data_IF_332782194972
#
_entry.id   IF_332782194972
#
_cell.length_a   1.000
_cell.length_b   1.000
_cell.length_c   1.000
_cell.angle_alpha   90.00
_cell.angle_beta   90.00
_cell.angle_gamma   90.00
#
_symmetry.space_group_name_H-M   'P 1'
#
loop_
_entity.id
_entity.type
_entity.pdbx_description
1 polymer ?
#
# COMPACT_ATOMS: atom_id res chain seq x y z
N UNK A 1 -28.97 6.97 21.12
CA UNK A 1 -27.08 6.85 21.32
C UNK A 1 -26.78 8.19 22.27
N UNK A 2 -26.30 7.85 23.81
CA UNK A 2 -26.13 9.00 24.63
C UNK A 2 -27.36 10.46 24.78
N UNK A 3 -28.78 9.79 25.01
CA UNK A 3 -29.50 10.23 25.46
C UNK A 3 -29.86 11.10 23.91
N UNK A 4 -29.50 11.07 22.69
CA UNK A 4 -30.29 11.09 21.46
C UNK A 4 -31.52 10.47 21.12
N UNK A 5 -32.64 11.00 20.42
CA UNK A 5 -33.35 10.37 19.71
C UNK A 5 -32.97 9.38 18.67
N UNK A 6 -33.39 8.29 17.97
CA UNK A 6 -33.53 7.70 17.15
C UNK A 6 -34.21 8.03 15.97
N UNK A 7 -34.26 8.99 14.77
CA UNK A 7 -35.72 9.64 13.91
C UNK A 7 -36.08 8.73 13.12
N UNK A 8 -35.24 7.80 12.79
CA UNK A 8 -35.68 6.41 11.79
C UNK A 8 -34.30 5.59 10.98
N UNK A 9 -35.03 4.76 10.27
CA UNK A 9 -34.16 4.42 8.66
C UNK A 9 -33.66 5.20 8.22
N UNK A 10 -32.12 5.27 7.38
CA UNK A 10 -31.56 6.26 6.37
C UNK A 10 -32.58 6.41 5.43
N UNK A 11 -33.76 5.26 5.08
CA UNK A 11 -35.06 5.96 4.02
C UNK A 11 -35.56 7.45 4.32
N UNK A 12 -35.64 7.38 5.43
CA UNK A 12 -36.35 9.25 5.70
C UNK A 12 -35.24 10.16 5.86
N UNK A 13 -34.36 10.26 5.75
CA UNK A 13 -33.05 11.12 5.41
C UNK A 13 -33.05 12.36 4.47
N UNK A 14 -34.19 11.90 3.60
CA UNK A 14 -34.22 13.13 2.81
C UNK A 14 -35.79 13.70 3.80
N UNK A 15 -36.34 13.18 4.52
CA UNK A 15 -37.50 14.44 5.28
C UNK A 15 -36.91 15.41 6.40
N UNK A 16 -35.64 15.39 6.39
CA UNK A 16 -35.15 15.94 7.49
C UNK A 16 -34.29 16.78 6.93
N UNK A 17 -34.23 16.87 5.57
CA UNK A 17 -33.00 17.96 4.82
C UNK A 17 -32.96 19.15 5.41
N UNK A 18 -33.94 19.81 5.89
CA UNK A 18 -33.81 21.23 6.45
C UNK A 18 -33.13 21.24 7.76
N UNK A 19 -33.38 19.97 8.75
CA UNK A 19 -33.04 19.97 9.96
C UNK A 19 -31.61 19.58 10.56
N UNK A 20 -30.77 19.25 9.40
CA UNK A 20 -28.89 19.02 9.54
C UNK A 20 -28.67 19.59 8.37
N UNK A 21 -27.01 20.14 8.98
CA UNK A 21 -26.29 20.99 7.65
C UNK A 21 -25.16 19.82 7.52
N UNK A 22 -24.89 18.97 7.90
CA UNK A 22 -23.93 17.34 7.29
C UNK A 22 -24.70 16.39 7.73
N UNK A 23 -24.16 15.56 7.07
CA UNK A 23 -24.45 14.22 7.59
C UNK A 23 -23.09 13.47 7.99
N UNK A 24 -23.00 12.59 8.91
CA UNK A 24 -21.77 11.74 9.43
C UNK A 24 -22.26 10.32 9.04
N UNK A 25 -21.43 9.37 8.20
CA UNK A 25 -21.86 8.17 8.07
C UNK A 25 -20.86 7.52 9.28
N UNK A 26 -21.16 6.89 10.45
CA UNK A 26 -20.88 6.37 11.20
C UNK A 26 -20.45 4.80 11.01
N UNK A 27 -20.94 4.29 9.73
CA UNK A 27 -20.83 2.88 9.75
C UNK A 27 -20.00 2.31 8.81
N UNK A 28 -18.58 2.76 8.44
CA UNK A 28 -17.76 2.66 7.59
C UNK A 28 -17.56 1.36 6.77
N UNK A 29 -18.04 -0.09 7.60
CA UNK A 29 -18.07 -0.82 6.59
C UNK A 29 -19.54 -1.18 6.11
N UNK A 30 -20.74 -0.79 6.28
CA UNK A 30 -21.59 -0.65 5.45
C UNK A 30 -22.00 -1.31 4.68
N UNK A 31 -22.74 -2.32 3.80
CA UNK A 31 -22.77 -3.23 2.85
C UNK A 31 -23.04 -1.92 1.43
N UNK A 32 -22.10 -2.08 0.23
CA UNK A 32 -21.87 -0.98 -0.48
C UNK A 32 -23.46 -0.15 -1.12
N UNK A 33 -24.52 -0.82 -0.96
CA UNK A 33 -25.61 -0.96 -1.69
C UNK A 33 -26.57 0.47 -0.31
N UNK A 34 -25.94 0.59 0.95
CA UNK A 34 -26.42 1.21 1.70
C UNK A 34 -25.79 2.58 1.47
N UNK A 35 -24.77 2.79 1.58
CA UNK A 35 -23.44 3.43 1.38
C UNK A 35 -24.32 4.44 0.27
N UNK A 36 -24.23 3.69 -0.54
CA UNK A 36 -24.57 4.58 -1.68
C UNK A 36 -26.27 5.47 -1.27
N UNK A 37 -26.93 4.80 -1.02
CA UNK A 37 -28.11 5.78 -0.78
C UNK A 37 -27.95 6.53 0.08
N UNK A 38 -27.15 6.94 1.03
CA UNK A 38 -27.21 7.35 2.27
C UNK A 38 -26.40 8.86 1.29
N UNK A 39 -25.50 8.30 0.48
CA UNK A 39 -24.37 9.22 -0.26
C UNK A 39 -25.85 9.87 -1.67
N UNK A 40 -26.94 9.46 -1.79
CA UNK A 40 -27.45 9.78 -2.85
C UNK A 40 -28.23 10.75 -2.10
N UNK A 41 -28.74 10.18 -1.03
CA UNK A 41 -29.58 11.43 -0.64
C UNK A 41 -29.03 12.81 0.32
N UNK A 42 -27.91 12.73 0.35
CA UNK A 42 -27.12 13.67 0.52
C UNK A 42 -26.72 14.59 -0.29
N UNK A 43 -25.99 14.07 -1.53
CA UNK A 43 -26.23 14.64 -2.48
C UNK A 43 -27.43 15.37 -3.53
N UNK A 44 -28.32 14.58 -3.55
CA UNK A 44 -29.47 15.44 -3.64
C UNK A 44 -30.18 16.53 -3.29
N UNK A 45 -29.97 16.51 -1.70
CA UNK A 45 -30.28 17.59 -0.82
C UNK A 45 -29.53 18.93 -1.43
N UNK A 46 -28.08 18.61 -1.72
CA UNK A 46 -26.98 19.59 -1.26
C UNK A 46 -26.02 19.95 -0.26
N UNK A 47 -26.75 18.72 0.35
CA UNK A 47 -25.64 18.59 1.71
C UNK A 47 -24.46 17.72 1.73
N UNK A 48 -23.76 18.03 2.16
CA UNK A 48 -21.86 17.84 2.93
C UNK A 48 -22.51 17.08 3.66
N UNK A 49 -21.83 15.16 3.06
CA UNK A 49 -21.17 14.43 3.96
C UNK A 49 -19.77 14.14 4.19
N UNK A 50 -19.45 13.36 5.30
CA UNK A 50 -18.33 12.80 5.62
C UNK A 50 -18.62 11.72 6.56
N UNK A 51 -17.05 10.72 6.35
CA UNK A 51 -16.94 9.56 7.37
C UNK A 51 -15.98 9.44 8.20
N UNK A 52 -16.40 8.31 8.89
CA UNK A 52 -15.28 8.21 9.88
C UNK A 52 -14.02 7.44 9.55
N UNK A 53 -12.70 7.24 9.59
CA UNK A 53 -11.90 7.07 9.44
C UNK A 53 -12.02 5.49 9.65
N UNK A 54 -11.86 4.45 8.82
CA UNK A 54 -11.43 3.11 8.42
C UNK A 54 -10.17 3.05 10.02
N UNK A 55 -10.37 1.71 10.40
CA UNK A 55 -9.64 1.00 11.47
C UNK A 55 -8.23 1.11 11.15
N UNK A 56 -8.25 0.87 9.78
CA UNK A 56 -6.54 0.82 9.04
C UNK A 56 -5.77 1.92 8.86
N UNK A 57 -7.32 3.21 8.64
CA UNK A 57 -6.40 4.74 8.62
C UNK A 57 -6.15 5.54 9.97
N UNK A 58 -6.72 5.06 11.13
CA UNK A 58 -6.51 5.13 12.31
C UNK A 58 -5.08 4.18 12.79
N UNK A 59 -4.52 3.01 12.71
CA UNK A 59 -3.82 2.03 12.56
C UNK A 59 -2.85 2.31 11.99
N UNK A 60 -2.63 3.17 10.94
CA UNK A 60 -1.63 3.57 10.57
C UNK A 60 -1.27 5.14 10.78
N UNK A 61 -1.55 5.84 11.88
CA UNK A 61 -1.80 7.36 12.43
C UNK A 61 -1.50 7.96 11.54
N UNK A 62 -2.78 7.88 10.07
CA UNK A 62 -2.90 8.78 9.26
C UNK A 62 -3.87 9.94 9.93
N UNK A 63 -4.86 9.15 10.85
CA UNK A 63 -5.84 9.71 11.03
C UNK A 63 -6.19 9.41 12.27
N UNK A 64 -6.76 10.25 13.14
CA UNK A 64 -7.33 9.73 14.98
C UNK A 64 -8.91 9.58 14.33
N UNK A 65 -9.62 8.62 15.36
CA UNK A 65 -10.88 8.72 14.96
C UNK A 65 -11.63 9.39 15.65
N UNK A 66 -11.25 10.53 15.89
CA UNK A 66 -12.01 11.86 15.66
C UNK A 66 -12.00 12.85 14.61
N UNK A 67 -10.82 12.30 13.96
CA UNK A 67 -11.12 13.14 12.35
C UNK A 67 -12.31 12.65 11.40
N UNK A 68 -13.23 13.45 10.99
CA UNK A 68 -13.95 13.31 9.94
C UNK A 68 -13.27 13.34 8.66
N UNK A 69 -13.97 13.26 7.47
CA UNK A 69 -12.93 12.96 6.40
C UNK A 69 -14.26 12.76 5.69
N UNK A 70 -13.61 13.00 4.03
CA UNK A 70 -14.32 12.45 2.91
C UNK A 70 -14.60 11.27 2.26
N UNK A 71 -15.89 10.88 2.00
CA UNK A 71 -15.83 9.24 1.57
C UNK A 71 -14.70 9.55 0.19
N UNK A 72 -14.09 7.84 0.25
CA UNK A 72 -13.13 8.00 -1.03
C UNK A 72 -13.44 6.55 -1.87
N UNK A 73 -13.31 6.30 -2.72
CA UNK A 73 -13.49 5.07 -3.84
C UNK A 73 -13.58 4.15 -2.86
N UNK A 74 -12.52 3.74 -1.84
CA UNK A 74 -12.09 3.14 -1.12
C UNK A 74 -13.36 2.37 -0.11
N UNK A 75 -14.13 3.45 0.48
CA UNK A 75 -15.17 3.04 1.29
C UNK A 75 -16.46 2.30 -0.09
N UNK A 76 -16.35 2.81 -1.12
CA UNK A 76 -17.17 2.31 -1.68
C UNK A 76 -16.66 0.66 -2.64
N UNK A 77 -15.72 0.38 -2.44
CA UNK A 77 -15.52 -1.05 -2.85
C UNK A 77 -15.94 -1.93 -1.85
N UNK A 78 -16.02 -2.21 -0.66
CA UNK A 78 -17.12 -3.02 0.25
C UNK A 78 -16.14 -3.88 0.67
N UNK A 79 -14.82 -3.39 0.79
CA UNK A 79 -14.02 -4.48 0.87
C UNK A 79 -13.87 -4.70 2.62
N UNK A 80 -13.96 -6.45 3.10
CA UNK A 80 -13.45 -6.80 4.28
C UNK A 80 -12.47 -6.10 4.75
N UNK A 81 -12.22 -5.60 5.57
CA UNK A 81 -10.67 -5.57 6.47
C UNK A 81 -10.06 -7.16 6.72
N UNK A 82 -8.90 -7.37 6.16
CA UNK A 82 -8.22 -8.99 6.62
C UNK A 82 -7.30 -8.79 8.24
N UNK A 83 -7.94 -9.91 8.86
CA UNK A 83 -7.56 -9.87 10.31
C UNK A 83 -5.84 -10.18 10.24
N UNK A 84 -5.34 -9.62 11.32
CA UNK A 84 -3.90 -9.94 10.89
C UNK A 84 -3.28 -11.22 12.29
N UNK A 85 -2.15 -11.48 11.74
CA UNK A 85 -1.84 -12.11 13.66
C UNK A 85 -0.89 -11.40 13.98
N UNK A 86 -1.14 -10.30 14.65
CA UNK A 86 -0.11 -8.72 15.07
C UNK A 86 0.77 -9.97 16.38
N UNK A 87 0.03 -10.53 17.15
CA UNK A 87 0.98 -12.19 17.78
C UNK A 87 2.59 -12.35 17.34
N UNK A 88 2.09 -12.77 15.80
CA UNK A 88 2.95 -13.43 14.76
C UNK A 88 3.97 -12.24 14.27
N UNK A 89 3.76 -11.15 14.04
CA UNK A 89 4.28 -10.21 13.78
C UNK A 89 5.10 -9.53 14.49
N UNK A 90 4.51 -9.37 15.78
CA UNK A 90 5.59 -8.90 16.88
C UNK A 90 6.60 -9.68 17.17
N UNK A 91 6.39 -10.96 17.12
CA UNK A 91 7.80 -12.26 17.68
C UNK A 91 8.40 -11.88 16.35
N UNK A 92 8.09 -11.63 15.04
CA UNK A 92 9.04 -11.62 13.82
C UNK A 92 9.65 -9.94 13.81
N UNK A 93 8.83 -8.85 14.45
CA UNK A 93 9.93 -7.60 14.19
C UNK A 93 10.30 -6.92 15.24
N UNK A 94 9.71 -7.03 16.50
CA UNK A 94 9.62 -6.41 17.96
C UNK A 94 11.73 -6.76 17.99
N UNK A 95 12.41 -5.43 18.56
CA UNK A 95 13.64 -5.53 18.78
C UNK A 95 14.52 -5.90 17.20
N UNK A 96 13.80 -6.41 16.22
CA UNK A 96 14.86 -6.27 14.90
C UNK A 96 15.27 -4.90 14.73
N UNK A 97 16.33 -5.44 13.50
CA UNK A 97 16.91 -4.43 12.67
C UNK A 97 16.22 -4.38 11.13
N UNK A 98 15.53 -3.72 10.74
CA UNK A 98 14.73 -3.53 9.39
C UNK A 98 15.11 -2.09 8.27
N UNK A 99 15.50 -3.11 7.58
CA UNK A 99 16.06 -2.34 5.99
C UNK A 99 14.54 -2.73 5.71
N UNK A 100 13.71 -1.40 4.97
CA UNK A 100 13.16 -1.20 3.73
C UNK A 100 13.38 -0.45 2.76
N UNK A 101 13.34 -1.09 1.63
CA UNK A 101 13.97 -0.77 -0.11
C UNK A 101 12.60 -0.03 -0.61
N UNK A 102 12.57 1.69 -0.74
CA UNK A 102 11.75 2.09 -1.72
C UNK A 102 10.86 2.68 -0.97
N UNK A 103 11.36 2.84 0.45
CA UNK A 103 10.73 3.16 1.66
C UNK A 103 10.01 4.62 1.69
N UNK A 104 10.33 5.64 0.55
CA UNK A 104 9.54 6.54 0.20
C UNK A 104 8.49 6.58 -0.81
N UNK A 105 7.78 5.39 -1.77
CA UNK A 105 6.64 4.76 -2.38
C UNK A 105 5.73 4.39 -1.71
N UNK A 106 4.77 3.94 -2.17
CA UNK A 106 3.29 4.34 -1.93
C UNK A 106 3.11 2.87 -0.82
N UNK A 107 3.70 2.00 -1.51
CA UNK A 107 4.13 0.65 -0.02
C UNK A 107 5.04 0.37 0.35
N UNK A 108 6.19 1.51 0.26
CA UNK A 108 7.61 1.18 1.46
C UNK A 108 7.10 2.55 2.51
N UNK A 109 6.67 3.10 2.32
CA UNK A 109 5.88 4.29 3.15
C UNK A 109 4.74 4.06 4.24
N UNK A 110 4.09 2.91 3.33
CA UNK A 110 3.00 1.94 4.25
C UNK A 110 3.80 1.14 5.54
N UNK A 111 4.92 0.42 4.60
CA UNK A 111 5.57 -0.36 5.03
C UNK A 111 6.46 0.03 6.22
N UNK A 112 6.76 1.10 6.27
CA UNK A 112 7.23 1.69 7.55
C UNK A 112 6.60 2.46 8.86
N UNK A 113 5.72 3.10 8.57
CA UNK A 113 4.38 3.33 8.83
C UNK A 113 3.98 2.13 10.39
N UNK A 114 3.92 1.08 9.46
CA UNK A 114 2.82 -0.28 10.46
C UNK A 114 4.19 -1.08 10.76
N UNK A 115 5.53 -1.37 10.65
CA UNK A 115 6.79 -1.76 11.33
C UNK A 115 6.64 -0.99 12.61
N UNK A 116 6.94 0.31 12.29
CA UNK A 116 7.20 1.05 13.65
C UNK A 116 5.87 0.48 15.17
N UNK A 117 4.81 0.21 14.53
CA UNK A 117 4.03 -0.30 15.49
C UNK A 117 4.58 -1.41 16.41
N UNK A 118 5.32 -2.12 15.98
CA UNK A 118 5.88 -3.19 16.29
C UNK A 118 7.17 -3.19 16.92
N UNK A 119 7.58 -2.16 16.95
CA UNK A 119 9.23 -1.43 18.00
C UNK A 119 9.85 -2.13 18.26
N UNK A 120 10.49 -2.25 16.05
CA UNK A 120 11.92 -2.96 15.49
C UNK A 120 12.78 -1.78 16.49
N UNK A 121 14.23 -2.53 16.59
CA UNK A 121 15.38 -1.68 17.58
C UNK A 121 15.27 -0.36 16.38
N UNK A 122 15.60 -0.93 15.24
CA UNK A 122 16.33 -0.09 14.25
C UNK A 122 15.33 -0.02 12.72
N UNK A 123 14.87 1.02 12.42
CA UNK A 123 14.18 0.81 10.92
C UNK A 123 15.28 1.99 10.15
N UNK A 124 15.80 1.17 8.89
CA UNK A 124 16.63 1.98 8.08
C UNK A 124 15.58 2.06 6.62
N UNK A 125 15.22 3.98 6.39
CA UNK A 125 14.33 3.71 5.21
C UNK A 125 15.34 4.04 3.96
N UNK A 126 15.34 3.24 2.87
CA UNK A 126 16.57 3.67 2.07
C UNK A 126 15.35 3.62 0.73
N UNK A 127 15.42 4.80 -0.05
CA UNK A 127 14.64 5.09 -1.01
C UNK A 127 15.94 6.07 -2.03
N UNK A 128 15.80 6.16 -3.44
CA UNK A 128 16.75 6.78 -4.52
C UNK A 128 15.89 8.10 -4.29
N UNK A 129 14.61 8.34 -4.11
CA UNK A 129 13.74 9.71 -4.21
C UNK A 129 13.62 10.72 -3.28
N UNK A 130 14.79 11.74 -2.80
CA UNK A 130 15.15 12.59 -2.02
C UNK A 130 13.71 13.15 -1.75
N UNK A 131 13.16 13.98 -2.52
CA UNK A 131 11.61 14.00 -2.35
C UNK A 131 10.49 13.47 -1.42
N UNK A 132 10.63 12.22 -1.83
CA UNK A 132 9.75 10.47 -1.18
C UNK A 132 10.28 10.50 -0.40
N UNK A 133 11.72 10.42 0.53
CA UNK A 133 12.30 10.24 1.59
C UNK A 133 12.16 11.40 2.47
N UNK A 134 12.12 12.61 1.82
CA UNK A 134 12.61 13.42 2.87
C UNK A 134 10.63 13.56 3.56
N UNK A 135 9.76 13.55 2.73
CA UNK A 135 8.32 13.34 2.87
C UNK A 135 8.36 12.32 3.98
N UNK A 136 8.31 11.21 3.87
CA UNK A 136 8.27 10.10 5.00
C UNK A 136 8.78 10.40 5.98
N UNK A 137 9.74 10.89 6.38
CA UNK A 137 10.92 11.35 7.48
C UNK A 137 10.21 12.33 8.27
N UNK A 138 9.59 13.29 7.56
CA UNK A 138 9.22 14.73 7.85
C UNK A 138 7.69 13.97 8.76
N UNK A 139 7.16 13.23 7.81
CA UNK A 139 6.13 12.81 8.53
C UNK A 139 5.90 11.98 9.96
N UNK A 140 7.14 10.93 10.18
CA UNK A 140 7.51 10.51 11.42
C UNK A 140 8.18 11.66 12.54
N UNK A 141 8.82 12.58 11.82
CA UNK A 141 9.32 13.46 13.24
C UNK A 141 8.23 14.38 14.06
N UNK A 142 8.13 14.26 15.03
CA UNK A 142 7.14 14.71 16.38
C UNK A 142 6.02 13.75 16.40
N UNK A 143 6.22 12.15 15.73
CA UNK A 143 5.96 11.15 16.98
C UNK A 143 6.55 10.26 17.51
N UNK A 144 5.65 10.86 18.91
CA UNK A 144 6.40 9.90 20.35
C UNK A 144 7.28 8.33 19.80
N UNK A 145 7.99 8.18 19.11
CA UNK A 145 8.70 6.44 19.12
C UNK A 145 10.14 6.37 19.34
N UNK A 146 9.91 5.29 20.38
CA UNK A 146 11.17 4.74 20.97
C UNK A 146 12.42 3.80 19.67
N UNK A 147 11.67 4.11 18.34
CA UNK A 147 12.58 3.43 17.44
C UNK A 147 13.38 4.20 16.74
N UNK A 148 14.70 3.76 16.43
CA UNK A 148 15.92 4.71 15.92
C UNK A 148 15.66 4.49 14.50
N UNK A 149 15.20 5.70 13.80
CA UNK A 149 14.64 5.83 12.11
C UNK A 149 16.09 6.44 12.08
N UNK A 150 16.40 5.45 10.31
CA UNK A 150 17.72 5.99 9.79
C UNK A 150 17.56 6.02 8.03
N UNK A 151 16.78 7.34 7.80
CA UNK A 151 16.95 7.58 6.44
C UNK A 151 18.36 7.24 5.36
N UNK A 152 18.28 6.85 4.53
CA UNK A 152 19.55 6.50 3.42
C UNK A 152 18.74 7.20 2.45
N UNK A 153 19.44 7.99 1.31
CA UNK A 153 19.34 8.54 0.40
C UNK A 153 20.36 7.69 -0.63
N UNK A 154 19.57 6.45 -1.31
CA UNK A 154 20.77 6.14 -2.09
C UNK A 154 20.22 4.73 -2.85
N UNK A 155 20.34 4.52 -4.04
CA UNK A 155 20.15 3.40 -5.04
C UNK A 155 20.18 1.82 -4.90
N UNK A 156 19.09 1.32 -5.31
CA UNK A 156 19.71 0.00 -5.11
C UNK A 156 20.48 -0.64 -6.00
N UNK A 157 20.80 -0.19 -6.49
CA UNK A 157 21.72 -0.64 -8.09
C UNK A 157 23.32 -0.50 -7.45
N UNK A 158 23.64 0.74 -6.50
CA UNK A 158 25.04 0.75 -6.09
C UNK A 158 25.04 -0.06 -4.87
N UNK A 159 26.26 -1.13 -5.43
CA UNK A 159 26.45 -2.32 -4.61
C UNK A 159 27.59 -1.63 -3.72
N UNK A 160 28.56 -0.53 -3.78
CA UNK A 160 29.26 -0.13 -2.74
C UNK A 160 28.52 0.56 -1.32
N UNK A 161 27.61 1.30 -1.83
CA UNK A 161 26.74 2.13 -0.72
C UNK A 161 26.10 1.12 -0.39
N UNK A 162 25.20 -0.03 -0.71
CA UNK A 162 24.52 -1.06 -0.03
C UNK A 162 25.34 -2.07 0.92
N UNK A 163 26.68 -2.20 0.49
CA UNK A 163 27.77 -2.75 1.19
C UNK A 163 27.76 -2.09 2.52
N UNK A 164 27.98 -0.92 2.27
CA UNK A 164 28.56 -0.06 3.27
C UNK A 164 26.95 -0.05 4.15
N UNK A 165 25.88 -0.20 3.92
CA UNK A 165 24.76 -0.35 4.98
C UNK A 165 24.81 -1.38 5.32
N UNK A 166 24.37 -2.71 4.76
CA UNK A 166 24.94 -3.61 5.83
C UNK A 166 25.42 -3.53 6.48
N UNK A 167 26.70 -3.82 6.18
CA UNK A 167 27.88 -3.54 7.34
C UNK A 167 27.47 -2.59 8.53
N UNK A 168 26.86 -1.45 8.24
CA UNK A 168 26.87 -0.41 9.38
C UNK A 168 25.58 -1.13 10.48
N UNK A 169 24.38 -1.33 9.57
CA UNK A 169 23.20 -1.79 10.15
C UNK A 169 22.84 -3.17 10.24
N UNK A 170 23.20 -3.58 9.64
CA UNK A 170 23.24 -5.47 9.57
C UNK A 170 21.46 -6.04 9.80
N UNK A 171 20.86 -5.80 8.38
CA UNK A 171 19.72 -6.05 8.45
C UNK A 171 18.89 -7.05 8.47
N UNK A 172 18.47 -7.49 9.74
CA UNK A 172 17.85 -8.96 10.14
C UNK A 172 16.67 -9.21 9.28
N UNK A 173 15.79 -8.19 8.97
CA UNK A 173 14.84 -8.47 8.32
C UNK A 173 14.89 -7.21 7.15
N UNK A 174 14.47 -8.17 5.47
CA UNK A 174 14.40 -6.64 4.63
C UNK A 174 12.72 -6.75 4.10
N UNK A 175 12.21 -5.54 3.71
CA UNK A 175 11.28 -5.53 2.80
C UNK A 175 11.31 -4.90 1.72
N UNK A 176 11.61 -5.57 0.68
CA UNK A 176 12.34 -4.88 -0.88
C UNK A 176 10.64 -4.54 -1.69
N UNK A 177 10.46 -3.07 -1.28
CA UNK A 177 9.96 -2.96 -2.49
C UNK A 177 9.89 -1.44 -3.35
N UNK A 178 11.43 -1.21 -3.61
CA UNK A 178 12.34 -0.33 -4.63
C UNK A 178 11.98 -1.27 -5.56
N UNK A 179 11.04 -0.70 -6.77
CA UNK A 179 10.89 -1.73 -8.17
C UNK A 179 10.24 -0.10 -9.28
N UNK A 180 10.85 -0.27 -10.69
CA UNK A 180 10.04 0.12 -11.31
C UNK A 180 9.29 -0.17 -11.82
N UNK A 181 7.77 0.18 -12.09
CA UNK A 181 6.76 -0.48 -11.97
C UNK A 181 5.52 0.10 -13.35
N UNK A 182 5.53 1.17 -13.57
CA UNK A 182 4.95 1.57 -15.31
C UNK A 182 5.45 1.12 -16.45
N UNK A 183 4.31 0.21 -16.80
CA UNK A 183 4.50 -0.64 -17.95
C UNK A 183 4.54 0.03 -18.96
N UNK A 184 4.51 0.82 -18.99
CA UNK A 184 4.47 1.75 -21.09
C UNK A 184 6.11 2.38 -20.86
N UNK A 185 6.34 3.08 -19.62
CA UNK A 185 7.86 3.50 -19.22
C UNK A 185 9.53 2.50 -19.74
N UNK A 186 8.11 1.46 -18.94
CA UNK A 186 9.64 -0.09 -19.16
C UNK A 186 9.48 -0.93 -20.63
N UNK A 187 8.72 -0.87 -20.95
CA UNK A 187 8.85 -1.52 -22.40
C UNK A 187 9.50 -0.26 -23.41
N UNK A 188 9.77 0.88 -22.79
CA UNK A 188 10.60 2.15 -23.85
C UNK A 188 11.95 1.86 -22.97
N UNK A 189 11.84 2.08 -21.95
CA UNK A 189 13.75 2.32 -21.06
C UNK A 189 13.48 0.78 -20.48
N UNK A 190 13.33 -0.58 -20.98
CA UNK A 190 14.10 -1.73 -20.21
C UNK A 190 14.93 -2.04 -19.71
N UNK A 191 16.31 -1.16 -20.22
CA UNK A 191 17.34 -1.60 -19.14
C UNK A 191 17.37 -1.07 -18.09
N UNK A 192 16.43 0.15 -17.93
CA UNK A 192 16.52 0.71 -16.24
C UNK A 192 15.66 -0.51 -15.97
N UNK A 193 14.30 -1.23 -16.01
CA UNK A 193 14.16 -2.11 -15.80
C UNK A 193 14.83 -3.29 -14.88
N UNK A 194 16.06 -3.72 -15.71
CA UNK A 194 16.89 -4.89 -15.58
C UNK A 194 18.35 -4.32 -14.79
N UNK A 195 18.13 -2.85 -14.90
CA UNK A 195 19.48 -2.64 -13.66
C UNK A 195 18.51 -2.32 -12.54
N UNK A 196 17.38 -2.10 -11.98
CA UNK A 196 16.60 -1.96 -10.77
C UNK A 196 16.03 -3.00 -10.62
N UNK A 197 15.07 -3.74 -11.05
CA UNK A 197 14.49 -4.79 -11.07
C UNK A 197 14.85 -6.02 -10.32
N UNK A 198 15.93 -6.35 -11.50
CA UNK A 198 17.06 -7.52 -11.43
C UNK A 198 18.17 -7.53 -10.71
N UNK A 199 19.04 -6.62 -11.35
CA UNK A 199 20.07 -6.41 -10.60
C UNK A 199 20.62 -5.60 -9.29
N UNK A 200 19.08 -4.65 -8.87
CA UNK A 200 19.33 -4.21 -7.59
C UNK A 200 18.86 -5.07 -6.63
N UNK A 201 17.68 -5.75 -6.98
CA UNK A 201 17.49 -7.54 -6.08
C UNK A 201 18.43 -8.23 -5.88
N UNK A 202 19.34 -8.62 -7.43
CA UNK A 202 20.52 -9.25 -7.06
C UNK A 202 21.40 -8.74 -5.95
N UNK A 203 21.66 -8.06 -6.15
CA UNK A 203 22.30 -7.26 -4.95
C UNK A 203 21.81 -7.08 -3.68
N UNK A 204 20.66 -6.65 -3.62
CA UNK A 204 20.29 -6.89 -2.20
C UNK A 204 20.49 -8.16 -1.61
N UNK A 205 19.40 -9.58 -2.37
CA UNK A 205 19.83 -10.73 -2.12
C UNK A 205 21.12 -11.43 -1.39
N UNK A 206 21.96 -10.77 -2.30
CA UNK A 206 23.82 -11.35 -2.62
C UNK A 206 24.26 -11.01 -1.05
N UNK A 207 23.37 -9.31 -0.82
CA UNK A 207 24.24 -8.86 0.47
C UNK A 207 23.66 -9.50 1.71
N UNK A 208 22.33 -9.86 1.75
CA UNK A 208 21.26 -10.44 3.23
C UNK A 208 21.71 -11.96 3.27
N UNK A 209 22.31 -12.83 2.26
CA UNK A 209 23.35 -13.77 2.51
C UNK A 209 24.73 -13.38 2.98
N UNK A 210 25.21 -12.90 2.58
CA UNK A 210 26.26 -12.38 3.23
C UNK A 210 26.24 -11.89 4.94
N UNK A 211 25.56 -11.20 5.27
CA UNK A 211 25.20 -10.44 6.58
C UNK A 211 24.40 -11.44 7.46
N UNK A 212 23.61 -11.99 7.36
CA UNK A 212 23.19 -13.36 7.62
C UNK A 212 21.72 -13.06 7.98
N UNK A 213 21.09 -11.84 7.06
CA UNK A 213 19.94 -11.37 7.18
C UNK A 213 18.69 -12.79 7.23
N UNK A 214 18.16 -12.17 8.37
CA UNK A 214 16.73 -14.28 8.77
C UNK A 214 16.04 -13.96 7.56
N UNK A 215 15.30 -13.31 7.66
CA UNK A 215 14.07 -12.81 6.28
C UNK A 215 13.75 -11.45 5.07
N UNK A 216 13.82 -12.21 4.14
CA UNK A 216 13.79 -10.98 3.25
C UNK A 216 12.46 -11.61 2.31
N UNK A 217 11.87 -9.97 2.31
CA UNK A 217 10.29 -10.39 1.67
C UNK A 217 10.49 -9.38 0.31
N UNK A 218 10.04 -10.05 -0.37
CA UNK A 218 10.16 -9.10 -1.99
C UNK A 218 8.45 -8.68 -2.63
N UNK A 219 8.17 -7.33 -2.57
CA UNK A 219 7.42 -7.15 -2.98
C UNK A 219 6.88 -7.43 -4.66
N UNK A 220 5.83 -8.17 -4.76
CA UNK A 220 5.84 -8.57 -6.52
C UNK A 220 4.19 -8.10 -6.96
N UNK A 221 4.13 -8.79 -8.07
CA UNK A 221 2.98 -7.81 -8.67
C UNK A 221 2.14 -9.38 -9.68
N UNK A 222 0.88 -9.28 -9.58
CA UNK A 222 0.29 -10.29 -10.98
C UNK A 222 0.62 -10.13 -11.96
N UNK A 223 1.17 -9.33 -12.69
CA UNK A 223 1.94 -9.52 -13.74
C UNK A 223 3.44 -10.09 -13.87
N UNK A 224 3.48 -10.60 -12.87
CA UNK A 224 4.83 -12.15 -12.86
C UNK A 224 4.42 -12.95 -13.03
N UNK A 225 3.17 -13.10 -13.20
CA UNK A 225 2.29 -14.60 -13.29
C UNK A 225 2.94 -15.30 -14.66
N UNK A 226 2.30 -14.73 -15.54
CA UNK A 226 2.51 -15.03 -16.98
C UNK A 226 2.98 -13.86 -17.94
N UNK A 227 3.99 -13.44 -17.64
CA UNK A 227 4.64 -11.82 -18.00
C UNK A 227 4.76 -11.80 -19.67
N UNK A 228 3.79 -11.24 -19.83
CA UNK A 228 3.34 -10.21 -21.34
C UNK A 228 4.21 -8.84 -21.69
N UNK A 229 4.89 -8.37 -20.08
CA UNK A 229 5.87 -7.18 -20.73
C UNK A 229 6.91 -7.08 -19.86
N UNK A 230 7.91 -5.83 -20.43
CA UNK A 230 9.52 -6.06 -19.39
C UNK A 230 9.13 -6.20 -18.28
N UNK A 231 7.90 -5.11 -17.39
CA UNK A 231 8.20 -4.88 -16.30
C UNK A 231 7.63 -6.42 -15.60
N UNK A 232 6.95 -7.02 -16.07
CA UNK A 232 6.11 -8.12 -15.10
C UNK A 232 7.58 -9.44 -15.31
N UNK A 233 8.06 -9.23 -16.52
CA UNK A 233 9.13 -10.50 -16.92
C UNK A 233 10.45 -9.93 -15.69
N UNK A 234 11.03 -8.94 -15.45
CA UNK A 234 11.37 -8.28 -14.66
C UNK A 234 11.24 -8.60 -13.12
N UNK A 235 10.01 -8.66 -12.79
CA UNK A 235 9.45 -8.92 -11.15
C UNK A 235 9.40 -10.70 -11.60
N UNK A 236 9.32 -11.28 -12.28
CA UNK A 236 9.23 -12.32 -12.13
C UNK A 236 10.67 -13.24 -11.86
N UNK A 237 11.88 -12.83 -13.00
CA UNK A 237 13.43 -12.74 -12.71
C UNK A 237 13.57 -12.21 -10.99
N UNK A 238 13.74 -11.14 -10.59
CA UNK A 238 13.21 -11.18 -9.20
C UNK A 238 12.89 -12.14 -8.21
N UNK A 239 11.97 -12.70 -8.58
CA UNK A 239 11.30 -14.01 -7.76
C UNK A 239 12.25 -14.93 -7.80
N UNK A 240 12.51 -15.57 -9.17
CA UNK A 240 13.75 -16.69 -9.28
C UNK A 240 14.64 -16.22 -8.81
N UNK A 241 15.52 -15.33 -8.53
CA UNK A 241 16.51 -14.69 -7.94
C UNK A 241 15.87 -14.87 -6.17
N UNK A 242 15.36 -14.38 -5.78
CA UNK A 242 14.93 -14.66 -4.51
C UNK A 242 14.68 -16.32 -4.14
N UNK A 243 13.87 -17.03 -4.95
CA UNK A 243 13.75 -18.46 -4.65
C UNK A 243 15.03 -19.38 -4.93
N UNK A 244 15.81 -18.72 -5.70
CA UNK A 244 17.35 -19.71 -5.90
C UNK A 244 18.15 -19.45 -5.12
N UNK A 245 18.12 -18.19 -4.45
CA UNK A 245 18.68 -18.02 -3.08
C UNK A 245 18.46 -18.91 -1.81
N UNK A 246 17.22 -19.53 -1.82
CA UNK A 246 16.67 -20.38 -0.70
C UNK A 246 17.70 -21.81 -0.45
N UNK A 247 18.48 -22.32 -1.21
CA UNK A 247 18.50 -23.78 -1.10
C UNK A 247 19.65 -23.69 -0.46
N UNK A 248 21.15 -22.72 -0.25
CA UNK A 248 22.01 -22.85 0.51
C UNK A 248 22.29 -22.34 1.67
N UNK A 249 21.59 -21.16 2.77
CA UNK A 249 21.32 -20.89 3.27
C UNK A 249 20.49 -20.33 4.79
N UNK A 250 20.48 -19.76 6.03
CA UNK A 250 19.45 -19.39 7.01
C UNK A 250 18.64 -18.41 6.77
N UNK A 251 18.98 -17.69 5.70
CA UNK A 251 17.71 -16.65 5.32
C UNK A 251 16.64 -16.93 4.62
N UNK A 252 15.83 -16.60 4.78
CA UNK A 252 14.40 -16.94 4.28
C UNK A 252 14.14 -16.18 3.14
N UNK A 253 13.63 -15.92 1.72
CA UNK A 253 13.77 -15.30 1.31
C UNK A 253 12.03 -15.85 0.18
N UNK A 254 11.28 -14.83 0.70
CA UNK A 254 9.62 -15.20 -0.23
C UNK A 254 9.43 -13.97 -0.98
N UNK A 255 8.41 -13.92 -1.90
CA UNK A 255 7.61 -13.24 -1.99
C UNK A 255 6.19 -12.96 -1.88
N UNK A 256 5.58 -11.59 -2.18
CA UNK A 256 4.24 -11.69 -2.02
C UNK A 256 3.82 -10.70 -3.56
N UNK A 257 3.19 -11.13 -4.11
CA UNK A 257 2.30 -10.88 -5.31
C UNK A 257 0.72 -10.33 -5.16
N UNK A 258 0.68 -9.03 -5.64
CA UNK A 258 -1.00 -8.43 -5.58
C UNK A 258 -1.14 -8.06 -6.85
N UNK A 259 -2.28 -7.47 -7.39
CA UNK A 259 -2.79 -6.61 -8.32
C UNK A 259 -2.29 -4.99 -7.77
N UNK A 260 -3.46 -4.17 -7.93
CA UNK A 260 -3.71 -2.65 -8.35
C UNK A 260 -3.29 -2.35 -7.18
N UNK A 261 -2.81 -1.17 -6.19
CA UNK A 261 -2.96 -0.71 -4.99
C UNK A 261 -3.95 0.91 -5.52
N UNK A 262 -5.00 1.09 -4.78
CA UNK A 262 -5.85 2.45 -4.87
C UNK A 262 -5.05 3.53 -4.52
N UNK A 263 -5.23 4.89 -4.87
CA UNK A 263 -4.15 6.12 -4.72
C UNK A 263 -2.86 5.49 -4.87
N UNK A 264 -2.32 4.84 -5.32
CA UNK A 264 -0.67 4.35 -5.47
C UNK A 264 0.00 5.87 -6.67
N UNK A 265 1.06 6.17 -6.39
CA UNK A 265 1.45 7.35 -6.98
C UNK A 265 1.34 6.94 -8.49
N UNK A 266 0.96 7.40 -9.40
CA UNK A 266 0.89 7.26 -10.93
C UNK A 266 -0.11 6.16 -11.11
N UNK A 267 -0.88 5.93 -10.07
CA UNK A 267 -2.12 4.70 -10.34
C UNK A 267 -3.73 5.66 -11.35
N UNK A 268 -4.66 4.91 -12.18
CA UNK A 268 -5.70 5.47 -12.25
C UNK A 268 -6.12 6.06 -11.55
N UNK A 269 -6.16 6.08 -10.57
CA UNK A 269 -7.12 7.08 -9.78
C UNK A 269 -7.40 8.53 -9.27
N UNK A 270 -5.43 8.49 -9.09
CA UNK A 270 -4.99 10.44 -9.08
C UNK A 270 -5.30 10.27 -10.33
N UNK A 271 -5.10 10.32 -11.90
CA UNK A 271 -4.98 10.57 -12.86
C UNK A 271 -6.40 11.03 -13.25
N UNK A 272 -7.48 10.02 -12.74
CA UNK A 272 -9.13 10.47 -13.20
C UNK A 272 -9.47 11.34 -12.31
N UNK A 273 -9.01 11.84 -10.97
CA UNK A 273 -9.07 12.89 -10.35
C UNK A 273 -8.48 14.08 -10.74
N UNK A 274 -7.04 14.24 -10.98
CA UNK A 274 -6.69 15.49 -12.03
C UNK A 274 -7.70 15.96 -12.92
N UNK A 275 -8.58 14.97 -13.91
CA UNK A 275 -8.87 15.01 -15.17
C UNK A 275 -10.49 15.37 -14.76
N UNK A 276 -10.79 15.77 -13.31
CA UNK A 276 -12.38 15.68 -13.38
C UNK A 276 -11.81 17.25 -12.64
N UNK A 277 -10.76 17.00 -11.86
CA UNK A 277 -10.64 18.56 -11.22
C UNK A 277 -10.07 19.39 -12.57
N UNK A 278 -9.80 19.17 -13.52
CA UNK A 278 -9.87 19.76 -15.35
C UNK A 278 -10.69 20.00 -15.92
N UNK A 279 -12.30 19.72 -15.55
CA UNK A 279 -13.22 20.20 -15.81
C UNK A 279 -13.57 18.51 -17.00
N UNK A 280 -12.44 17.67 -16.80
CA UNK A 280 -12.98 16.63 -17.69
C UNK A 280 -12.16 16.56 -19.36
N UNK A 281 -12.23 15.76 -20.53
CA UNK A 281 -13.10 14.38 -20.25
C UNK A 281 -12.00 13.33 -19.40
N UNK A 282 -12.61 12.20 -18.98
CA UNK A 282 -11.96 10.89 -18.59
C UNK A 282 -11.72 10.31 -19.56
N UNK A 283 -10.19 9.75 -19.41
CA UNK A 283 -9.82 8.71 -20.63
C UNK A 283 -9.88 7.53 -19.86
N UNK A 284 -10.32 6.70 -20.92
CA UNK A 284 -10.61 4.89 -20.05
C UNK A 284 -10.04 4.39 -21.52
N UNK A 285 -8.91 3.84 -21.59
CA UNK A 285 -8.10 2.88 -22.94
C UNK A 285 -9.65 1.70 -23.22
N UNK A 286 -10.08 1.41 -22.61
CA UNK A 286 -11.12 0.24 -22.49
C UNK A 286 -11.76 0.06 -21.85
N UNK A 287 -13.58 -0.07 -22.16
CA UNK A 287 -14.18 0.18 -20.61
C UNK A 287 -14.86 -1.62 -20.45
N UNK A 288 -14.19 -2.33 -20.90
CA UNK A 288 -14.76 -3.82 -20.19
C UNK A 288 -13.07 -3.84 -19.52
N UNK A 289 -12.38 -3.47 -19.46
CA UNK A 289 -11.47 -3.58 -18.98
C UNK A 289 -11.55 -3.59 -17.43
N UNK A 290 -10.88 -4.46 -16.33
CA UNK A 290 -11.01 -5.04 -14.91
C UNK A 290 -10.16 -5.51 -14.21
N UNK A 291 -9.87 -4.89 -13.58
CA UNK A 291 -8.54 -4.77 -12.40
C UNK A 291 -9.09 -5.36 -11.10
N UNK A 292 -7.92 -6.26 -10.21
CA UNK A 292 -8.49 -6.36 -8.81
C UNK A 292 -7.52 -5.20 -7.91
N UNK A 293 -8.28 -4.51 -7.03
CA UNK A 293 -7.58 -3.69 -6.26
C UNK A 293 -7.73 -4.23 -4.63
N UNK A 294 -7.13 -3.45 -3.58
CA UNK A 294 -6.67 -3.38 -2.64
C UNK A 294 -6.24 -1.91 -1.92
N UNK A 295 -6.51 -1.87 -0.35
CA UNK A 295 -5.59 -0.40 -0.39
C UNK A 295 -4.10 -0.58 0.13
N UNK A 296 -3.48 0.63 -0.16
CA UNK A 296 -1.94 0.54 0.64
C UNK A 296 -1.97 -0.01 2.25
N UNK A 297 -2.62 0.07 2.89
CA UNK A 297 -2.92 -0.50 4.03
C UNK A 297 -2.89 -1.70 4.57
N UNK A 298 -3.95 -2.46 3.65
CA UNK A 298 -3.88 -3.55 3.60
C UNK A 298 -2.66 -4.35 3.00
N UNK A 299 -2.38 -3.86 1.60
CA UNK A 299 -1.36 -4.82 1.01
C UNK A 299 -0.07 -4.82 2.02
N UNK A 300 0.71 -3.02 2.37
CA UNK A 300 1.73 -3.64 3.34
C UNK A 300 1.14 -4.53 5.17
N UNK A 301 -0.05 -4.44 5.27
CA UNK A 301 -0.18 -5.56 6.51
C UNK A 301 0.02 -7.21 5.85
N UNK A 302 -0.39 -7.46 4.78
CA UNK A 302 -0.51 -8.70 4.19
C UNK A 302 1.00 -8.81 3.69
N UNK A 303 1.73 -8.09 3.08
CA UNK A 303 2.87 -8.51 3.23
C UNK A 303 3.68 -8.10 4.33
N UNK A 304 3.38 -7.62 5.38
CA UNK A 304 4.03 -8.48 7.09
C UNK A 304 4.14 -9.65 7.42
N UNK A 305 3.34 -9.62 7.08
CA UNK A 305 2.26 -11.13 7.87
C UNK A 305 2.80 -12.03 6.80
N UNK A 306 2.51 -11.69 5.57
CA UNK A 306 3.86 -13.31 4.88
C UNK A 306 5.36 -12.99 5.27
N UNK A 307 5.76 -12.07 5.37
CA UNK A 307 7.04 -12.27 6.18
C UNK A 307 6.80 -12.78 7.72
N UNK A 308 6.31 -12.97 8.52
CA UNK A 308 5.80 -13.75 10.00
C UNK A 308 6.06 -14.81 9.26
N UNK A 309 5.04 -15.65 8.91
CA UNK A 309 4.08 -16.21 8.46
C UNK A 309 5.34 -17.59 7.27
N UNK A 310 5.39 -16.77 6.20
CA UNK A 310 6.75 -17.75 5.58
C UNK A 310 7.68 -18.33 5.77
N UNK A 311 8.50 -19.45 5.37
CA UNK A 311 9.81 -20.69 6.03
C UNK A 311 10.71 -20.26 4.76
N UNK A 312 11.06 -19.59 3.60
CA UNK A 312 11.87 -19.55 2.24
C UNK A 312 11.20 -20.72 1.44
N UNK A 313 11.10 -19.30 0.31
CA UNK A 313 10.74 -19.97 -1.14
C UNK A 313 9.50 -19.60 -2.10
N UNK A 314 8.53 -19.13 -0.64
CA UNK A 314 7.20 -19.16 -1.10
C UNK A 314 6.98 -17.89 -1.96
N UNK A 315 5.85 -17.82 -2.67
CA UNK A 315 5.45 -16.55 -3.92
C UNK A 315 4.05 -16.84 -2.94
N UNK A 316 3.86 -16.04 -1.91
CA UNK A 316 2.35 -15.60 -2.01
C UNK A 316 1.60 -14.97 -2.38
N UNK A 317 0.65 -15.04 -2.96
CA UNK A 317 -0.58 -14.27 -3.65
C UNK A 317 -1.65 -13.70 -2.91
N UNK A 318 -1.73 -12.64 -2.14
CA UNK A 318 -2.62 -12.06 -1.80
C UNK A 318 -4.18 -12.25 -2.69
N UNK A 319 -5.09 -12.47 -1.59
CA UNK A 319 -6.78 -12.38 -1.91
C UNK A 319 -7.03 -10.96 -2.51
N UNK A 320 -7.15 -10.77 -3.58
CA UNK A 320 -7.41 -9.16 -3.90
C UNK A 320 -9.25 -9.47 -4.07
N UNK A 321 -10.00 -10.01 -3.66
CA UNK A 321 -11.81 -10.24 -3.61
C UNK A 321 -12.23 -10.24 -4.89
N UNK A 322 -13.21 -9.72 -5.70
CA UNK A 322 -13.71 -9.52 -7.16
C UNK A 322 -12.71 -8.55 -7.80
N UNK A 323 -12.76 -8.64 -8.81
CA UNK A 323 -12.72 -7.87 -9.93
C UNK A 323 -13.41 -6.62 -10.01
N UNK A 324 -12.88 -5.36 -10.39
CA UNK A 324 -13.75 -4.18 -10.72
C UNK A 324 -13.37 -3.39 -12.05
N UNK A 325 -14.44 -3.17 -13.12
CA UNK A 325 -14.28 -2.77 -13.73
C UNK A 325 -13.74 -1.15 -13.72
N UNK A 326 -12.67 -0.42 -14.54
CA UNK A 326 -11.68 0.88 -14.89
C UNK A 326 -12.99 2.21 -14.66
N UNK A 327 -13.86 1.80 -15.72
CA UNK A 327 -15.27 2.53 -15.76
C UNK A 327 -16.01 2.66 -14.88
N UNK A 328 -16.43 1.77 -13.82
CA UNK A 328 -17.43 1.60 -12.70
C UNK A 328 -16.03 2.47 -11.65
N UNK A 329 -15.50 3.14 -11.13
CA UNK A 329 -14.37 3.25 -10.84
C UNK A 329 -14.53 4.67 -10.95
N UNK A 330 -14.22 5.07 -12.53
CA UNK A 330 -14.21 6.72 -13.03
C UNK A 330 -15.55 7.36 -12.86
N UNK A 331 -16.69 6.32 -13.17
CA UNK A 331 -18.38 6.87 -12.69
C UNK A 331 -18.55 7.31 -10.97
N UNK A 332 -17.70 6.24 -10.43
CA UNK A 332 -17.93 6.65 -9.18
C UNK A 332 -17.32 7.77 -8.49
N UNK A 333 -15.98 7.94 -9.21
CA UNK A 333 -15.10 9.52 -8.96
C UNK A 333 -15.95 10.52 -9.68
N UNK A 334 -16.79 10.37 -10.23
CA UNK A 334 -17.42 11.61 -11.03
C UNK A 334 -18.60 11.88 -9.87
N UNK A 335 -19.02 10.63 -9.50
CA UNK A 335 -20.18 10.67 -8.71
C UNK A 335 -19.69 11.43 -7.20
N UNK A 336 -18.75 10.91 -6.44
CA UNK A 336 -18.37 11.71 -5.22
C UNK A 336 -17.56 13.48 -5.89
N UNK A 337 -17.14 13.68 -7.00
CA UNK A 337 -17.21 14.69 -6.95
C UNK A 337 -17.83 15.91 -7.36
N UNK A 338 -19.18 15.43 -7.35
CA UNK A 338 -19.77 16.22 -7.60
C UNK A 338 -20.34 16.57 -9.14
#
# INVERSE_FOLDING_TARGET
IHNKKVEGSVSILSDFINEYDEAIICCPNAPRRELYKIIDICKEAGKPFRTLPSVNEVMSGKLSINQLREVSVIDLLGRNEVEIDDSAINKYLKGKRVLITGAGGSIGSELVRQCLRFEPALLVMLDNSEYNLFNIERELLGKENNVLIKPLLSNIRDKDILSKVFSQYEPQVVFHAAAYKHVAMQEEFPWEAIKTNVNGTANLVKLSLEHNTEKFVLVSTDKAVKPINVMGATKRLAELICQGANSSYSTRFMAVRFGNVLGSSGSVIPIFQEQIKAGGPITITDPDMERYFMSVPEAAQLIIQAGSIGKGGEVFALDMGQPIKILDIANELIRLSG
#
